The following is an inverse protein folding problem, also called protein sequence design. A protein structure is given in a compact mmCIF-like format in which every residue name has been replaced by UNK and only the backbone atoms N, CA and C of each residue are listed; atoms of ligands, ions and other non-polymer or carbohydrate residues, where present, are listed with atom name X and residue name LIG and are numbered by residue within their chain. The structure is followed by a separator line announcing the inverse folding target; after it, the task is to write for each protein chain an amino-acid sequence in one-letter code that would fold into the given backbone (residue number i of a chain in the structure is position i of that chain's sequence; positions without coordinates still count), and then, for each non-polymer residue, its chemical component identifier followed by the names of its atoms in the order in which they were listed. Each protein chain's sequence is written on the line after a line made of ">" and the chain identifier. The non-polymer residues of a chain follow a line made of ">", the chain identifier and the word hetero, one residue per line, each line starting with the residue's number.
data_IF_808650213485
#
_entry.id   IF_808650213485
#
_cell.length_a   1.000
_cell.length_b   1.000
_cell.length_c   1.000
_cell.angle_alpha   90.00
_cell.angle_beta   90.00
_cell.angle_gamma   90.00
#
_symmetry.space_group_name_H-M   'P 1'
#
loop_
_entity.id
_entity.type
_entity.pdbx_description
1 polymer ?
#
# COMPACT_ATOMS: atom_id res chain seq x y z
N UNK A 1 -23.52 6.42 -0.93
CA UNK A 1 -24.27 7.49 -1.30
C UNK A 1 -24.54 7.10 -2.54
N UNK A 2 -25.87 8.18 -3.24
CA UNK A 2 -26.17 7.81 -4.36
C UNK A 2 -24.96 9.16 -5.16
N UNK A 3 -24.11 9.01 -6.24
CA UNK A 3 -23.19 9.87 -6.80
C UNK A 3 -23.46 11.35 -7.37
N UNK A 4 -24.69 11.87 -6.23
CA UNK A 4 -25.67 13.14 -7.00
C UNK A 4 -24.95 14.52 -6.76
N UNK A 5 -24.26 14.38 -5.16
CA UNK A 5 -23.77 15.43 -4.23
C UNK A 5 -22.71 15.71 -3.49
N UNK A 6 -21.89 16.07 -3.96
CA UNK A 6 -20.24 15.92 -3.03
C UNK A 6 -20.99 16.83 -1.80
N UNK A 7 -20.45 16.88 -1.15
CA UNK A 7 -20.23 17.16 0.33
C UNK A 7 -19.32 17.01 1.43
N UNK A 8 -18.73 18.45 1.81
CA UNK A 8 -17.62 18.22 2.74
C UNK A 8 -17.62 17.73 4.15
N UNK A 9 -17.01 16.62 4.09
CA UNK A 9 -16.67 15.78 5.65
C UNK A 9 -16.43 17.11 6.57
N UNK A 10 -15.42 17.74 6.27
CA UNK A 10 -14.80 18.58 7.42
C UNK A 10 -14.58 19.70 6.52
N UNK A 11 -14.42 21.39 7.32
CA UNK A 11 -13.75 22.29 7.16
C UNK A 11 -12.34 22.38 6.56
N UNK A 12 -11.36 21.59 7.28
CA UNK A 12 -10.19 21.82 7.28
C UNK A 12 -9.69 20.68 6.11
N UNK A 13 -8.63 20.97 5.33
CA UNK A 13 -8.19 20.47 4.43
C UNK A 13 -7.29 18.55 5.49
N UNK A 14 -7.08 17.95 4.55
CA UNK A 14 -6.45 16.76 5.47
C UNK A 14 -4.72 17.15 4.92
N UNK A 15 -4.06 17.02 5.87
CA UNK A 15 -2.76 16.27 5.03
C UNK A 15 -2.26 15.10 4.83
N UNK A 16 -3.27 14.22 5.27
CA UNK A 16 -2.91 12.85 4.76
C UNK A 16 -4.23 11.71 4.92
N UNK A 17 -4.94 10.59 4.56
CA UNK A 17 -5.91 10.17 4.74
C UNK A 17 -5.71 8.35 4.86
N UNK A 18 -6.30 7.49 5.33
CA UNK A 18 -6.23 6.31 5.19
C UNK A 18 -7.27 6.17 5.63
N UNK A 19 -7.55 4.30 5.64
CA UNK A 19 -9.03 3.72 6.10
C UNK A 19 -8.98 2.20 6.32
N UNK A 20 -9.25 1.78 7.42
CA UNK A 20 -9.64 0.56 7.83
C UNK A 20 -10.58 0.39 8.83
N UNK A 21 -10.98 -0.77 8.74
CA UNK A 21 -12.30 -1.13 9.97
C UNK A 21 -11.74 -1.31 11.59
N UNK A 22 -11.75 0.02 12.00
CA UNK A 22 -10.95 0.77 13.62
C UNK A 22 -12.19 -0.42 14.57
N UNK A 23 -13.08 -0.39 14.46
CA UNK A 23 -14.51 -0.20 15.47
C UNK A 23 -14.85 -1.46 15.37
N UNK A 24 -14.78 -2.60 14.07
CA UNK A 24 -15.53 -3.54 13.78
C UNK A 24 -16.71 -3.39 13.57
N UNK A 25 -17.24 -3.03 12.13
CA UNK A 25 -18.38 -2.52 12.21
C UNK A 25 -18.58 -3.18 10.70
N UNK A 26 -17.31 -3.61 10.46
CA UNK A 26 -17.35 -4.26 9.15
C UNK A 26 -17.40 -3.34 7.81
N UNK A 27 -17.30 -2.25 8.22
CA UNK A 27 -17.09 -0.52 7.09
C UNK A 27 -16.15 -0.08 7.44
N UNK A 28 -15.00 0.25 6.60
CA UNK A 28 -14.14 1.04 6.45
C UNK A 28 -14.56 2.41 7.37
N UNK A 29 -13.39 2.91 8.78
CA UNK A 29 -13.49 4.16 8.90
C UNK A 29 -12.41 5.19 8.31
N UNK A 30 -12.40 6.43 8.20
CA UNK A 30 -11.20 7.26 7.96
C UNK A 30 -10.33 7.93 8.79
N UNK A 31 -9.15 7.45 8.86
CA UNK A 31 -8.18 8.22 9.60
C UNK A 31 -7.75 9.51 8.77
N UNK A 32 -7.56 10.69 9.76
CA UNK A 32 -7.72 11.52 8.80
C UNK A 32 -6.19 12.81 9.87
N UNK A 33 -4.99 13.05 8.96
CA UNK A 33 -4.43 14.16 9.71
C UNK A 33 -4.67 15.49 9.28
N UNK A 34 -5.19 16.16 9.80
CA UNK A 34 -5.15 17.40 10.00
C UNK A 34 -3.83 18.42 10.29
N UNK A 35 -3.12 17.73 10.42
CA UNK A 35 -1.57 18.75 10.88
C UNK A 35 -1.45 19.31 12.00
N UNK A 36 -0.18 19.76 12.22
CA UNK A 36 -0.55 20.27 13.34
C UNK A 36 -1.15 21.56 13.62
N UNK A 37 -1.42 22.50 14.30
CA UNK A 37 -1.87 21.64 15.76
C UNK A 37 -3.00 20.77 15.65
N UNK A 38 -3.87 20.77 14.79
CA UNK A 38 -5.51 19.82 15.01
C UNK A 38 -4.87 18.03 14.93
N UNK A 39 -3.80 17.45 14.74
CA UNK A 39 -3.28 15.86 14.83
C UNK A 39 -4.70 15.29 13.92
N UNK A 40 -4.41 14.24 14.75
CA UNK A 40 -4.95 13.38 13.93
C UNK A 40 -6.32 12.50 14.27
N UNK A 41 -7.39 12.00 13.54
CA UNK A 41 -9.15 11.56 13.36
C UNK A 41 -9.34 10.62 13.43
N UNK A 42 -10.50 10.21 13.87
CA UNK A 42 -11.10 9.15 13.19
C UNK A 42 -12.69 9.90 12.77
N UNK A 43 -13.24 9.78 11.76
CA UNK A 43 -14.42 9.85 11.13
C UNK A 43 -15.10 7.96 10.85
N UNK A 44 -15.55 7.95 11.57
CA UNK A 44 -16.17 6.46 12.19
C UNK A 44 -17.53 6.20 11.66
N UNK A 45 -17.72 5.19 10.50
CA UNK A 45 -19.55 4.90 10.20
C UNK A 45 -19.91 5.87 9.77
N UNK A 46 -19.01 6.63 8.91
CA UNK A 46 -19.90 7.95 8.42
C UNK A 46 -20.57 8.98 9.12
N UNK A 47 -20.41 8.96 10.06
CA UNK A 47 -21.04 9.75 11.42
C UNK A 47 -20.63 10.48 13.01
N UNK A 48 -19.43 9.67 13.10
CA UNK A 48 -18.95 9.88 14.75
C UNK A 48 -17.53 10.26 14.79
N UNK A 49 -16.88 11.57 14.98
CA UNK A 49 -15.64 11.72 14.76
C UNK A 49 -15.12 11.66 16.20
N UNK A 50 -13.75 10.99 16.07
CA UNK A 50 -12.90 10.73 17.71
C UNK A 50 -11.62 11.20 17.45
N UNK A 51 -11.35 11.79 18.20
CA UNK A 51 -9.41 12.26 17.97
C UNK A 51 -8.90 10.79 18.38
N UNK A 52 -7.85 11.13 17.70
CA UNK A 52 -6.65 9.51 17.14
C UNK A 52 -5.39 9.80 18.29
N UNK A 53 -5.04 11.19 17.68
CA UNK A 53 -3.58 11.66 18.17
C UNK A 53 -3.99 13.21 18.50
N UNK A 54 -2.92 13.69 19.03
CA UNK A 54 -2.57 15.10 19.53
C UNK A 54 -1.13 15.98 18.40
N UNK A 55 -0.89 14.96 17.80
CA UNK A 55 0.58 15.51 16.35
C UNK A 55 -0.19 14.64 15.36
N UNK A 56 0.62 15.76 14.38
CA UNK A 56 0.58 15.29 13.31
C UNK A 56 1.62 14.07 12.59
N UNK A 57 1.01 13.00 11.53
CA UNK A 57 1.52 11.97 11.14
C UNK A 57 2.61 12.22 10.04
N UNK A 58 3.50 11.79 9.76
CA UNK A 58 4.53 11.79 8.29
C UNK A 58 3.90 10.61 7.56
N UNK A 59 3.80 9.91 8.25
CA UNK A 59 3.31 8.36 7.04
C UNK A 59 1.96 7.63 8.24
N UNK A 60 0.85 7.28 7.86
CA UNK A 60 -0.37 6.60 8.11
C UNK A 60 -0.35 5.05 7.19
N UNK A 61 -0.40 4.00 7.91
CA UNK A 61 -0.79 2.54 6.99
C UNK A 61 -1.87 1.80 8.19
N UNK A 62 -2.91 0.82 7.69
CA UNK A 62 -3.37 0.36 8.59
C UNK A 62 -3.09 -1.40 8.14
N UNK A 63 -3.51 -1.95 9.20
CA UNK A 63 -3.68 -3.68 8.62
C UNK A 63 -3.84 -4.58 10.23
N UNK A 64 -4.31 -5.52 9.96
CA UNK A 64 -4.93 -6.41 11.10
C UNK A 64 -3.52 -7.53 11.65
N UNK A 65 -3.19 -6.79 12.28
CA UNK A 65 -1.72 -7.51 12.58
C UNK A 65 -1.42 -7.98 13.72
N UNK A 66 -2.95 -8.45 14.57
CA UNK A 66 -2.76 -9.13 15.13
C UNK A 66 -3.77 -10.32 15.12
N UNK A 67 -4.70 -10.53 13.82
CA UNK A 67 -5.91 -11.30 13.47
C UNK A 67 -7.17 -11.14 13.61
N UNK A 68 -7.21 -10.20 14.76
CA UNK A 68 -8.76 -10.00 15.35
C UNK A 68 -9.76 -9.57 14.24
N UNK A 69 -9.73 -9.52 13.16
CA UNK A 69 -10.36 -8.32 12.27
C UNK A 69 -10.48 -7.34 12.51
N UNK A 70 -9.92 -6.78 12.85
CA UNK A 70 -9.90 -5.26 12.97
C UNK A 70 -8.76 -4.73 12.77
N UNK A 71 -8.50 -3.73 11.91
CA UNK A 71 -7.73 -2.71 11.19
C UNK A 71 -6.93 -2.04 12.57
N UNK A 72 -5.78 -1.84 12.57
CA UNK A 72 -4.76 -1.76 13.55
C UNK A 72 -3.50 -0.43 12.91
N UNK A 73 -3.75 0.84 13.98
CA UNK A 73 -3.37 1.98 13.10
C UNK A 73 -1.51 2.15 12.92
N UNK A 74 -0.72 2.00 12.35
CA UNK A 74 0.33 2.15 11.94
C UNK A 74 1.11 3.89 11.80
N UNK A 75 1.10 4.24 12.56
CA UNK A 75 1.91 5.92 12.22
C UNK A 75 3.27 6.37 12.34
N UNK A 76 4.07 6.58 11.50
CA UNK A 76 5.40 7.52 12.00
C UNK A 76 4.91 9.36 12.16
N UNK A 77 5.44 9.18 13.39
CA UNK A 77 5.77 10.20 14.10
C UNK A 77 6.73 11.19 14.07
N UNK A 78 7.58 10.44 12.84
CA UNK A 78 8.57 11.31 12.35
C UNK A 78 9.84 10.90 13.05
N UNK A 79 11.10 11.62 12.59
CA UNK A 79 12.44 11.13 13.18
C UNK A 79 12.83 11.64 15.16
N UNK A 80 11.77 12.45 15.09
CA UNK A 80 11.84 12.45 17.03
C UNK A 80 10.99 11.32 17.52
N UNK A 81 10.28 10.82 17.26
CA UNK A 81 9.15 9.80 17.47
C UNK A 81 9.30 8.41 17.59
N UNK A 82 9.51 8.44 15.93
CA UNK A 82 9.20 6.70 15.20
C UNK A 82 8.30 6.51 15.00
N UNK A 83 7.99 5.18 14.84
CA UNK A 83 6.82 4.51 14.60
C UNK A 83 5.86 3.56 15.82
N UNK A 84 4.93 3.57 15.60
CA UNK A 84 4.23 3.36 16.62
C UNK A 84 2.72 3.02 16.32
N UNK A 85 2.22 1.31 16.52
CA UNK A 85 0.91 1.06 16.49
C UNK A 85 0.27 1.13 17.03
N UNK A 86 -1.04 1.37 16.96
CA UNK A 86 -2.08 1.56 18.03
C UNK A 86 -3.39 0.10 17.61
N UNK A 87 -3.01 -0.95 18.21
CA UNK A 87 -3.48 -2.25 18.36
C UNK A 87 -5.42 -2.22 18.53
N UNK A 88 -6.11 -2.46 17.84
CA UNK A 88 -7.43 -2.51 18.45
C UNK A 88 -8.17 -1.33 18.99
N UNK A 89 -7.49 -0.12 17.99
CA UNK A 89 -7.68 1.22 18.96
C UNK A 89 -7.61 1.10 20.48
N UNK A 90 -6.76 0.41 20.76
CA UNK A 90 -6.81 0.37 22.96
C UNK A 90 -4.88 1.46 23.09
N UNK A 91 -4.31 0.59 23.23
CA UNK A 91 -2.85 0.83 23.62
C UNK A 91 -1.90 1.41 22.66
N UNK A 92 -1.13 2.33 22.88
CA UNK A 92 0.20 2.55 21.86
C UNK A 92 1.11 1.67 22.19
N UNK A 93 1.95 1.02 21.09
CA UNK A 93 3.57 0.47 21.31
C UNK A 93 4.23 1.03 20.32
N UNK A 94 5.61 1.20 20.78
CA UNK A 94 6.45 1.99 19.74
C UNK A 94 6.33 0.16 19.06
N UNK A 95 6.47 0.48 17.86
CA UNK A 95 7.32 -0.51 16.50
C UNK A 95 9.04 -0.35 16.30
N UNK A 96 9.23 0.98 16.25
CA UNK A 96 10.64 0.95 15.50
C UNK A 96 11.05 2.96 16.27
N UNK A 97 11.95 3.05 16.75
CA UNK A 97 13.07 4.19 16.73
C UNK A 97 12.63 5.51 15.88
N UNK A 98 13.10 4.84 14.56
CA UNK A 98 13.50 5.49 13.21
C UNK A 98 12.36 5.39 12.25
N UNK A 99 12.48 7.01 11.80
CA UNK A 99 11.68 7.23 10.76
C UNK A 99 11.48 6.76 9.48
N UNK A 100 10.36 5.88 8.94
CA UNK A 100 10.97 5.15 7.58
C UNK A 100 10.40 6.38 6.22
N UNK A 101 10.93 5.98 5.64
CA UNK A 101 10.63 6.74 3.64
C UNK A 101 9.55 6.04 3.50
N UNK A 102 8.92 4.86 3.86
CA UNK A 102 7.40 4.29 3.61
C UNK A 102 7.14 3.42 4.37
N UNK A 103 5.74 3.23 4.51
CA UNK A 103 5.43 1.86 5.70
C UNK A 103 4.44 1.10 4.64
N UNK A 104 4.26 -0.11 4.32
CA UNK A 104 3.21 -1.09 3.78
C UNK A 104 2.20 -1.92 4.65
N UNK A 105 1.32 -2.38 4.72
CA UNK A 105 1.03 -3.96 5.42
C UNK A 105 0.53 -5.23 4.31
N UNK A 106 0.55 -6.52 4.78
CA UNK A 106 0.21 -7.51 4.05
C UNK A 106 0.01 -8.73 4.69
N UNK A 107 -0.50 -9.87 3.98
CA UNK A 107 -0.61 -11.05 4.88
C UNK A 107 0.49 -12.01 3.72
N UNK A 108 2.15 -11.91 4.23
CA UNK A 108 2.90 -12.52 3.78
C UNK A 108 3.02 -14.22 3.71
N UNK A 109 2.24 -14.82 4.80
CA UNK A 109 2.61 -15.99 4.76
C UNK A 109 1.12 -16.63 4.64
N UNK A 110 0.02 -16.06 4.58
CA UNK A 110 -1.21 -16.52 4.31
C UNK A 110 -1.71 -16.91 5.86
N UNK A 111 -1.87 -16.38 7.11
CA UNK A 111 -2.20 -16.76 8.10
C UNK A 111 -3.25 -15.74 8.74
N UNK A 112 -3.71 -14.82 8.18
CA UNK A 112 -4.69 -14.44 8.27
C UNK A 112 -4.24 -12.65 8.83
N UNK A 113 -3.37 -12.70 9.10
CA UNK A 113 -2.58 -11.89 9.79
C UNK A 113 -1.34 -10.33 9.16
N UNK A 114 -2.24 -9.53 8.90
CA UNK A 114 -0.82 -8.88 8.09
C UNK A 114 0.16 -8.52 8.53
N UNK A 115 1.21 -8.47 8.02
CA UNK A 115 2.56 -8.13 8.43
C UNK A 115 2.98 -6.96 8.28
N UNK A 116 4.11 -6.29 8.62
CA UNK A 116 4.70 -5.04 8.35
C UNK A 116 6.10 -4.87 8.21
N UNK A 117 5.95 -4.09 6.35
CA UNK A 117 6.65 -3.80 5.63
C UNK A 117 7.32 -2.34 5.31
N UNK A 118 8.67 -2.42 5.82
CA UNK A 118 9.29 -1.07 5.81
C UNK A 118 10.30 -0.28 5.07
N UNK A 119 10.32 0.46 4.72
CA UNK A 119 11.71 1.04 3.90
C UNK A 119 11.91 2.07 4.93
N UNK A 120 13.31 1.83 5.30
CA UNK A 120 14.10 3.06 6.11
C UNK A 120 14.81 3.45 5.22
N UNK A 121 15.10 3.67 4.07
CA UNK A 121 15.97 3.98 3.15
C UNK A 121 16.87 3.81 2.66
N UNK A 122 17.87 4.51 2.19
CA UNK A 122 19.13 3.68 1.31
C UNK A 122 20.10 3.33 1.95
N UNK A 123 20.26 3.70 4.01
CA UNK A 123 21.52 3.04 4.43
C UNK A 123 20.82 1.30 4.93
N UNK A 124 19.38 0.81 4.60
CA UNK A 124 19.12 -0.09 5.42
C UNK A 124 17.99 -0.86 3.98
N UNK A 125 17.40 0.08 3.63
CA UNK A 125 16.78 -0.30 2.47
C UNK A 125 15.24 -1.20 3.51
N UNK A 126 14.47 -2.29 2.27
CA UNK A 126 13.57 -2.79 2.96
C UNK A 126 13.41 -3.85 4.00
N UNK A 127 12.72 -3.60 5.20
CA UNK A 127 12.66 -4.29 6.41
C UNK A 127 11.39 -4.97 6.75
N UNK A 128 11.33 -6.25 6.73
CA UNK A 128 9.68 -7.35 7.11
C UNK A 128 9.62 -7.75 8.59
N UNK A 129 8.49 -7.54 9.16
CA UNK A 129 8.30 -7.79 10.29
C UNK A 129 7.18 -8.59 10.69
N UNK A 130 7.76 -10.04 10.24
CA UNK A 130 6.52 -10.91 10.26
C UNK A 130 6.16 -11.49 11.40
N UNK A 131 4.17 -11.30 10.88
CA UNK A 131 3.71 -12.23 12.70
C UNK A 131 3.67 -11.55 13.94
N UNK A 132 4.15 -10.03 13.44
CA UNK A 132 4.25 -9.13 15.37
C UNK A 132 5.23 -10.12 16.01
N UNK A 133 7.03 -10.20 15.06
CA UNK A 133 8.05 -10.90 15.78
C UNK A 133 9.11 -9.85 15.21
N UNK A 134 10.79 -10.97 15.06
CA UNK A 134 11.28 -10.44 14.26
C UNK A 134 11.47 -9.89 13.10
N UNK A 135 12.09 -8.73 13.55
CA UNK A 135 12.49 -8.31 12.13
C UNK A 135 13.33 -8.91 10.97
N UNK A 136 13.48 -8.73 9.74
CA UNK A 136 14.27 -9.54 8.41
C UNK A 136 13.94 -8.74 7.45
N UNK A 137 15.22 -8.50 6.79
CA UNK A 137 15.81 -7.73 5.55
C UNK A 137 15.02 -8.19 4.06
N UNK A 138 14.37 -7.50 3.29
CA UNK A 138 13.47 -8.02 2.67
C UNK A 138 14.68 -7.56 1.41
N UNK A 139 14.73 -6.67 1.70
CA UNK A 139 15.86 -6.06 0.28
C UNK A 139 16.62 -4.97 0.76
N UNK A 140 17.68 -4.90 0.22
CA UNK A 140 19.11 -3.75 0.76
C UNK A 140 18.90 -2.39 -0.31
N UNK A 141 18.23 -2.39 -1.27
CA UNK A 141 18.04 -1.34 -2.03
C UNK A 141 16.41 -0.54 -1.50
N UNK A 142 16.38 0.77 -1.52
CA UNK A 142 15.41 1.42 -1.05
C UNK A 142 14.29 1.99 -1.94
N UNK A 143 13.47 1.48 -2.42
CA UNK A 143 12.06 1.49 -3.40
C UNK A 143 12.03 2.80 -3.73
N UNK A 144 10.83 3.42 -4.47
CA UNK A 144 10.43 4.74 -4.66
C UNK A 144 8.81 4.53 -4.23
N UNK A 145 8.45 3.43 -4.49
CA UNK A 145 7.31 3.12 -3.57
C UNK A 145 7.19 1.49 -3.63
N UNK A 146 6.38 1.33 -2.65
CA UNK A 146 5.77 -0.48 -2.52
C UNK A 146 4.14 -0.22 -2.74
N UNK A 147 3.38 -1.51 -2.74
CA UNK A 147 1.99 -1.90 -2.48
C UNK A 147 2.16 -3.47 -2.24
N UNK A 148 0.95 -3.91 -1.88
CA UNK A 148 0.55 -5.56 -1.24
C UNK A 148 -0.75 -5.56 -1.99
N UNK A 149 -0.83 -6.87 -2.64
CA UNK A 149 -1.61 -7.74 -2.67
C UNK A 149 -1.53 -9.03 -3.39
N UNK A 150 -2.61 -9.93 -3.19
CA UNK A 150 -2.41 -11.71 -3.74
C UNK A 150 -2.95 -11.32 -5.42
N UNK A 151 -1.46 -11.58 -5.76
CA UNK A 151 -1.19 -11.52 -7.27
C UNK A 151 -1.59 -12.97 -8.16
N UNK A 152 -1.83 -14.09 -7.36
CA UNK A 152 -1.88 -15.31 -7.90
C UNK A 152 -2.81 -15.96 -7.03
N UNK A 153 -3.77 -15.63 -6.09
CA UNK A 153 -5.09 -16.31 -5.55
C UNK A 153 -4.63 -17.01 -4.87
N UNK A 154 -3.56 -17.56 -4.00
CA UNK A 154 -3.30 -18.33 -2.79
C UNK A 154 -3.54 -17.92 -1.61
N UNK A 155 -3.64 -17.24 -1.25
CA UNK A 155 -3.91 -16.50 0.30
C UNK A 155 -3.21 -15.63 0.29
N UNK A 156 -2.11 -15.45 0.01
CA UNK A 156 -0.93 -15.05 0.45
C UNK A 156 -0.68 -13.55 -0.25
N UNK A 157 -0.16 -12.17 0.09
CA UNK A 157 0.06 -11.10 -0.22
C UNK A 157 1.28 -11.04 -0.92
N UNK A 158 1.36 -10.54 -2.34
CA UNK A 158 2.70 -10.82 -2.84
C UNK A 158 3.12 -9.09 -2.39
N UNK A 159 4.30 -8.31 -2.52
CA UNK A 159 5.05 -6.99 -2.73
C UNK A 159 5.11 -6.72 -3.98
N UNK A 160 4.42 -5.58 -4.44
CA UNK A 160 4.82 -5.19 -6.03
C UNK A 160 5.75 -4.05 -5.32
N UNK A 161 7.15 -3.82 -5.46
CA UNK A 161 8.08 -2.44 -5.24
C UNK A 161 8.33 -1.97 -6.50
N UNK A 162 8.39 -1.07 -6.77
CA UNK A 162 9.34 0.12 -7.76
C UNK A 162 10.42 0.48 -7.25
N UNK A 163 11.73 -0.36 -8.05
CA UNK A 163 13.50 0.03 -6.80
C UNK A 163 13.83 1.45 -8.10
N UNK A 164 13.19 1.79 -9.04
CA UNK A 164 13.32 2.87 -9.71
C UNK A 164 14.16 2.50 -10.88
N UNK A 165 14.84 3.77 -11.44
CA UNK A 165 15.93 3.27 -12.69
C UNK A 165 17.41 2.85 -12.33
N UNK A 166 17.88 1.95 -12.36
CA UNK A 166 17.76 1.32 -13.62
C UNK A 166 16.62 0.13 -13.54
N UNK A 167 16.25 -0.13 -12.32
CA UNK A 167 16.00 -1.50 -11.83
C UNK A 167 14.07 -1.56 -12.40
N UNK A 168 13.79 -0.98 -12.06
CA UNK A 168 11.97 -0.82 -12.93
C UNK A 168 11.39 -1.71 -11.32
N UNK A 169 10.39 -2.09 -12.08
CA UNK A 169 9.26 -2.77 -10.64
C UNK A 169 9.71 -4.51 -11.11
N UNK A 170 9.13 -4.63 -9.55
CA UNK A 170 9.49 -6.31 -9.25
C UNK A 170 8.49 -6.63 -8.47
N UNK A 171 8.09 -8.13 -8.16
CA UNK A 171 6.61 -8.62 -7.14
C UNK A 171 8.07 -9.34 -6.18
N UNK A 172 7.61 -9.29 -5.04
CA UNK A 172 8.44 -10.46 -4.39
C UNK A 172 7.09 -11.38 -3.73
N UNK A 173 7.29 -12.25 -4.68
CA UNK A 173 5.71 -13.39 -5.27
C UNK A 173 6.46 -14.71 -3.94
N UNK A 174 5.22 -14.74 -3.30
CA UNK A 174 4.79 -15.29 -2.38
C UNK A 174 5.47 -15.27 -0.87
N UNK A 175 6.26 -14.10 -0.88
CA UNK A 175 7.60 -14.05 -0.24
C UNK A 175 8.97 -15.02 -0.33
N UNK A 176 9.13 -15.46 -1.41
CA UNK A 176 10.15 -15.95 -2.02
C UNK A 176 10.68 -16.24 -2.99
N UNK A 177 9.80 -15.32 -4.75
CA UNK A 177 11.11 -15.46 -5.39
C UNK A 177 10.79 -14.01 -5.96
N UNK A 178 11.61 -13.33 -6.74
CA UNK A 178 11.27 -12.07 -7.27
C UNK A 178 11.25 -12.07 -8.59
N UNK A 179 10.07 -11.81 -9.24
CA UNK A 179 9.60 -11.46 -10.67
C UNK A 179 9.39 -10.04 -11.13
N UNK A 180 10.04 -10.12 -12.23
CA UNK A 180 10.25 -8.75 -13.30
C UNK A 180 9.03 -8.17 -13.21
N UNK A 181 8.07 -7.31 -12.83
CA UNK A 181 6.85 -7.16 -13.57
C UNK A 181 7.30 -5.61 -14.86
N UNK A 182 8.09 -5.12 -14.67
CA UNK A 182 8.23 -4.08 -15.84
C UNK A 182 9.37 -3.44 -15.39
N UNK A 183 10.12 -2.63 -16.69
CA UNK A 183 11.62 -1.87 -16.44
C UNK A 183 11.27 -0.56 -16.44
N UNK A 184 10.42 -0.24 -16.45
CA UNK A 184 9.97 1.44 -16.26
C UNK A 184 9.46 1.79 -14.92
N UNK A 185 9.87 2.70 -14.04
CA UNK A 185 9.06 3.25 -12.57
C UNK A 185 8.06 3.92 -13.11
N UNK A 186 7.15 3.71 -12.16
CA UNK A 186 5.81 5.00 -12.30
C UNK A 186 5.68 5.56 -11.60
N UNK A 187 4.63 6.47 -12.19
CA UNK A 187 4.12 7.67 -11.22
C UNK A 187 3.54 7.30 -9.48
N UNK A 188 2.91 6.19 -10.04
CA UNK A 188 2.21 5.52 -8.51
C UNK A 188 1.42 4.37 -9.33
N UNK A 189 1.35 3.45 -8.06
CA UNK A 189 0.79 2.35 -8.20
C UNK A 189 -0.29 2.05 -7.19
N UNK A 190 -1.14 0.81 -7.41
CA UNK A 190 -2.37 0.84 -6.45
C UNK A 190 -2.66 -0.72 -6.91
N UNK A 191 -2.95 -0.92 -5.83
CA UNK A 191 -3.59 -3.08 -5.64
C UNK A 191 -5.02 -3.39 -5.57
N UNK A 192 -5.52 -4.19 -6.04
CA UNK A 192 -7.01 -4.34 -5.71
C UNK A 192 -7.65 -5.41 -6.34
N UNK A 193 -9.20 -6.22 -5.97
CA UNK A 193 -9.91 -7.22 -6.35
C UNK A 193 -10.63 -6.33 -7.54
N UNK A 194 -10.55 -6.24 -9.21
CA UNK A 194 -11.28 -5.58 -10.07
C UNK A 194 -12.80 -6.56 -10.25
N UNK A 195 -12.06 -8.07 -10.47
CA UNK A 195 -13.13 -8.79 -11.43
C UNK A 195 -14.02 -10.03 -10.64
N UNK A 196 -13.52 -9.61 -9.16
CA UNK A 196 -13.85 -10.69 -8.27
C UNK A 196 -13.18 -12.71 -8.16
N UNK A 197 -12.10 -12.83 -8.60
CA UNK A 197 -11.62 -13.96 -9.04
C UNK A 197 -10.62 -14.41 -8.11
N UNK A 198 -10.50 -13.32 -6.52
CA UNK A 198 -9.47 -13.66 -5.21
C UNK A 198 -8.36 -13.25 -6.10
N UNK A 199 -8.03 -12.87 -7.45
CA UNK A 199 -6.28 -12.47 -7.37
C UNK A 199 -6.88 -10.56 -7.75
N UNK A 200 -5.76 -10.23 -7.00
CA UNK A 200 -5.35 -8.36 -6.90
C UNK A 200 -4.57 -8.33 -8.30
N UNK A 201 -5.52 -7.38 -8.63
CA UNK A 201 -4.85 -6.50 -9.88
C UNK A 201 -4.03 -5.22 -9.44
N UNK A 202 -2.79 -5.54 -10.34
CA UNK A 202 -1.91 -3.86 -9.83
C UNK A 202 -1.92 -2.93 -10.91
N UNK A 203 -2.60 -1.42 -10.81
CA UNK A 203 -2.75 -0.52 -11.59
C UNK A 203 -2.09 0.13 -11.26
N UNK A 204 -1.16 0.98 -12.27
CA UNK A 204 -0.24 1.31 -12.91
C UNK A 204 0.03 2.54 -13.61
N UNK A 205 0.56 3.53 -12.74
CA UNK A 205 0.58 5.20 -13.82
C UNK A 205 1.91 5.39 -14.66
N UNK A 206 2.43 4.75 -15.88
CA UNK A 206 3.51 5.21 -15.63
C UNK A 206 3.45 6.57 -16.27
N UNK A 207 2.78 7.64 -16.20
CA UNK A 207 2.99 9.26 -16.79
C UNK A 207 2.78 9.11 -18.09
N UNK A 208 2.82 10.56 -18.53
CA UNK A 208 2.61 10.71 -19.71
C UNK A 208 3.49 10.28 -20.58
N UNK A 209 4.03 9.99 -21.65
CA UNK A 209 2.68 9.52 -22.85
C UNK A 209 2.52 8.20 -22.68
N UNK A 210 2.71 7.58 -21.48
CA UNK A 210 2.44 5.79 -21.45
C UNK A 210 0.68 5.80 -20.94
N UNK A 211 0.54 6.75 -19.78
CA UNK A 211 -0.70 6.92 -19.10
C UNK A 211 -0.69 5.86 -18.20
N UNK A 212 -1.88 5.68 -17.79
CA UNK A 212 -2.35 4.31 -16.66
C UNK A 212 -3.15 2.38 -17.06
N UNK A 213 -2.65 1.76 -16.42
CA UNK A 213 -2.65 0.67 -16.82
C UNK A 213 -2.91 -0.34 -16.07
N UNK A 214 -3.54 -1.47 -16.09
CA UNK A 214 -3.60 -2.56 -15.14
C UNK A 214 -3.09 -3.85 -15.63
N UNK A 215 -2.38 -4.43 -15.19
CA UNK A 215 -1.85 -6.01 -14.82
C UNK A 215 -3.11 -6.83 -14.95
N UNK A 216 -4.10 -7.24 -15.54
CA UNK A 216 -5.01 -8.04 -15.02
C UNK A 216 -4.92 -9.67 -14.92
N UNK A 217 -4.89 -10.18 -13.51
CA UNK A 217 -4.49 -11.79 -13.21
C UNK A 217 -3.55 -11.87 -13.55
N UNK A 218 -2.36 -11.02 -13.43
CA UNK A 218 -1.32 -11.01 -13.24
C UNK A 218 -0.55 -11.77 -14.16
N UNK A 219 -1.61 -11.26 -15.69
CA UNK A 219 -0.92 -11.98 -17.05
C UNK A 219 -1.16 -11.27 -18.18
N UNK A 220 -1.82 -10.00 -18.20
CA UNK A 220 -2.39 -9.37 -19.38
C UNK A 220 -2.82 -7.89 -18.89
N UNK A 221 -1.75 -7.01 -19.67
CA UNK A 221 -1.77 -5.91 -19.27
C UNK A 221 -2.96 -5.18 -20.31
N UNK A 222 -3.58 -4.25 -19.84
CA UNK A 222 -4.69 -3.63 -20.33
C UNK A 222 -4.66 -2.00 -19.75
N UNK A 223 -5.09 -0.84 -21.07
CA UNK A 223 -4.45 0.47 -20.62
C UNK A 223 -6.16 0.86 -20.27
N UNK A 224 -5.87 1.91 -19.18
CA UNK A 224 -6.97 2.47 -18.52
C UNK A 224 -7.57 3.79 -19.02
N UNK A 225 -6.10 4.76 -18.82
CA UNK A 225 -6.42 5.37 -19.59
C UNK A 225 -5.08 6.33 -20.12
N UNK A 226 -4.78 7.25 -21.17
CA UNK A 226 -3.80 8.12 -21.60
C UNK A 226 -3.38 8.99 -21.20
N UNK A 227 -3.79 9.53 -20.36
CA UNK A 227 -3.10 10.53 -19.40
C UNK A 227 -3.15 10.19 -17.91
N UNK A 228 -1.74 10.42 -17.04
CA UNK A 228 -1.69 9.99 -15.46
C UNK A 228 -2.88 10.88 -14.91
N UNK A 229 -2.46 10.45 -13.52
CA UNK A 229 -3.61 10.34 -12.59
C UNK A 229 -2.87 11.40 -11.23
N UNK A 230 -3.33 12.14 -10.63
CA UNK A 230 -2.53 13.08 -9.47
C UNK A 230 -2.27 12.09 -8.04
N UNK A 231 -3.80 11.15 -8.19
CA UNK A 231 -3.90 10.09 -7.50
C UNK A 231 -4.65 8.84 -7.42
N UNK A 232 -4.43 7.64 -7.51
CA UNK A 232 -5.09 6.44 -7.92
C UNK A 232 -6.02 5.59 -6.35
N UNK A 233 -7.19 5.21 -6.45
CA UNK A 233 -7.53 4.61 -5.29
C UNK A 233 -8.67 3.56 -6.58
N UNK A 234 -8.73 2.70 -5.22
CA UNK A 234 -9.60 1.25 -6.17
C UNK A 234 -10.85 0.96 -5.07
N UNK A 235 -11.58 0.67 -5.44
CA UNK A 235 -12.81 0.08 -5.07
C UNK A 235 -14.31 0.32 -5.30
N UNK A 236 -15.51 -0.56 -5.15
CA UNK A 236 -16.61 -0.64 -5.63
C UNK A 236 -17.37 1.13 -5.20
N UNK A 237 -17.34 1.81 -6.31
CA UNK A 237 -18.06 2.92 -6.00
C UNK A 237 -19.17 3.20 -6.36
N UNK A 238 -19.63 2.13 -7.25
CA UNK A 238 -21.32 2.47 -7.63
C UNK A 238 -22.01 0.72 -6.66
N UNK A 239 -21.55 0.36 -5.93
CA UNK A 239 -22.01 -0.61 -5.16
C UNK A 239 -23.00 -1.48 -6.18
N UNK A 240 -22.24 -1.89 -7.30
CA UNK A 240 -22.71 -3.04 -8.46
C UNK A 240 -22.06 -4.15 -8.62
N UNK A 241 -22.66 -5.26 -8.50
CA UNK A 241 -21.31 -6.66 -8.64
C UNK A 241 -20.37 -6.12 -9.88
N UNK A 242 -19.35 -6.85 -9.90
CA UNK A 242 -18.11 -6.56 -11.14
C UNK A 242 -18.83 -7.28 -11.57
N UNK A 243 -18.71 -6.52 -13.11
CA UNK A 243 -19.14 -7.40 -14.58
C UNK A 243 -18.11 -7.69 -15.24
N UNK A 244 -18.34 -9.29 -15.39
CA UNK A 244 -17.53 -10.09 -16.23
C UNK A 244 -17.03 -9.61 -17.60
N UNK A 245 -15.97 -8.66 -17.72
CA UNK A 245 -16.13 -7.87 -19.18
C UNK A 245 -14.89 -8.82 -19.96
N UNK A 246 -16.13 -9.70 -20.59
CA UNK A 246 -14.96 -10.48 -21.85
C UNK A 246 -15.08 -9.93 -23.33
N UNK A 247 -14.76 -8.42 -23.45
CA UNK A 247 -14.29 -7.56 -24.27
C UNK A 247 -12.77 -6.55 -23.57
N UNK A 248 -12.03 -7.36 -23.06
CA UNK A 248 -10.95 -6.97 -22.78
C UNK A 248 -9.83 -6.63 -24.00
N UNK A 249 -10.02 -5.37 -24.25
CA UNK A 249 -9.02 -5.31 -25.52
C UNK A 249 -7.21 -5.65 -24.95
N UNK A 250 -6.39 -6.21 -25.18
CA UNK A 250 -5.52 -6.50 -24.68
C UNK A 250 -4.34 -5.50 -25.02
N UNK A 251 -3.64 -4.69 -24.75
CA UNK A 251 -2.92 -3.96 -25.50
C UNK A 251 -1.27 -4.64 -25.07
N UNK A 252 -0.17 -4.51 -25.52
CA UNK A 252 0.77 -4.21 -25.22
C UNK A 252 1.32 -2.85 -24.74
N UNK A 253 2.14 -3.00 -23.81
CA UNK A 253 2.94 -1.71 -23.23
C UNK A 253 3.60 -1.04 -24.53
N UNK A 254 3.74 0.27 -24.85
CA UNK A 254 4.36 0.73 -25.87
C UNK A 254 5.64 0.38 -25.08
N UNK A 255 6.10 0.69 -23.93
CA UNK A 255 7.43 0.41 -23.56
C UNK A 255 8.24 -1.27 -23.43
N UNK A 256 7.48 -2.64 -24.18
CA UNK A 256 8.00 -3.80 -23.85
C UNK A 256 9.23 -3.86 -24.76
N UNK A 257 9.86 -2.48 -26.05
CA UNK A 257 10.68 -2.74 -26.25
C UNK A 257 12.24 -2.06 -24.83
N UNK A 258 11.77 -1.40 -24.28
CA UNK A 258 12.29 -0.69 -23.25
C UNK A 258 12.83 -1.96 -22.10
N UNK A 259 12.53 -3.02 -21.97
CA UNK A 259 13.15 -4.67 -21.49
C UNK A 259 14.63 -4.64 -20.99
N UNK A 260 15.66 -3.06 -20.96
CA UNK A 260 16.82 -2.87 -20.91
C UNK A 260 17.27 -2.77 -18.94
N UNK A 261 16.18 -3.21 -17.73
CA UNK A 261 16.21 -2.97 -17.04
C UNK A 261 17.33 -3.42 -16.46
N UNK A 262 18.05 -3.44 -15.13
CA UNK A 262 19.11 -3.85 -14.85
C UNK A 262 18.54 -5.19 -14.04
N UNK A 263 19.18 -6.69 -13.87
CA UNK A 263 18.65 -7.74 -12.81
C UNK A 263 18.86 -6.85 -11.29
N UNK A 264 17.96 -7.57 -10.62
CA UNK A 264 17.81 -6.69 -9.07
C UNK A 264 19.35 -7.36 -8.32
N UNK A 265 20.27 -6.86 -7.74
CA UNK A 265 20.97 -7.15 -7.30
C UNK A 265 20.98 -8.19 -5.96
N UNK A 266 21.38 -9.06 -6.04
CA UNK A 266 21.57 -9.95 -4.71
C UNK A 266 21.10 -9.28 -3.45
N UNK A 267 20.51 -9.67 -2.65
CA UNK A 267 20.77 -9.02 -1.22
C UNK A 267 22.00 -8.75 -0.55
N UNK A 268 22.28 -7.81 0.16
CA UNK A 268 23.70 -7.42 0.32
C UNK A 268 23.23 -7.42 2.29
N UNK A 269 23.95 -8.63 2.99
CA UNK A 269 23.10 -8.68 4.31
C UNK A 269 23.56 -7.36 5.42
N UNK A 270 22.65 -6.76 5.56
CA UNK A 270 23.27 -5.82 6.55
C UNK A 270 23.20 -5.85 8.02
N UNK A 271 23.85 -4.96 9.27
CA UNK A 271 23.14 -5.44 10.04
C UNK A 271 21.52 -4.51 10.44
N UNK A 272 20.89 -4.94 11.05
CA UNK A 272 19.89 -4.28 11.25
C UNK A 272 19.11 -3.61 12.31
N UNK A 273 18.65 -1.93 11.85
CA UNK A 273 19.11 -1.10 13.14
C UNK A 273 18.33 -1.50 14.67
N UNK A 274 18.74 -0.65 15.52
CA UNK A 274 18.37 -1.09 16.96
C UNK A 274 16.67 -0.82 16.43
N UNK A 275 16.15 -1.39 17.47
CA UNK A 275 14.63 -1.00 17.83
C UNK A 275 14.67 0.03 18.55
#
# INVERSE_FOLDING_TARGET
>A
MNNASWDDIHLLSPKSMNIGDIDGSAQDDIIIDFGSPNGIWLWKNNSNWAKLHTLSAESITTGDIDGGGLADVIIDFGSQYGIWVKMNNSEWTQLHTLSPESMITGDMDGNGLDDVIIDFGSETGILLRMNNSSWTQLHSLSPESMTTGDMDGNGLDDVIIDFGSPYGIWLRMNNNSWVKLHSLSPQSMTTGYLDNNALAEVIIDFGEPIGIWVRMNNSTWVKLHSNSAEGMVIGNIDGQASVSSNNITTQEIPAAELDNAEPLPETETISLPAE
#
